data_IF_317399925179
#
_entry.id   IF_317399925179
#
_cell.length_a   1.000
_cell.length_b   1.000
_cell.length_c   1.000
_cell.angle_alpha   90.00
_cell.angle_beta   90.00
_cell.angle_gamma   90.00
#
_symmetry.space_group_name_H-M   'P 1'
#
loop_
_entity.id
_entity.type
_entity.pdbx_description
1 polymer ?
#
# COMPACT_ATOMS: atom_id res chain seq x y z
N UNK A 1 -18.16 12.95 -14.13
CA UNK A 1 -16.59 13.48 -13.50
C UNK A 1 -16.21 12.06 -13.67
N UNK A 2 -14.96 12.20 -15.11
CA UNK A 2 -13.80 11.84 -15.28
C UNK A 2 -12.59 11.69 -14.47
N UNK A 3 -12.72 10.59 -13.93
CA UNK A 3 -11.68 10.46 -12.14
C UNK A 3 -10.05 10.42 -13.11
N UNK A 4 -9.94 10.09 -14.32
CA UNK A 4 -9.01 9.86 -15.15
C UNK A 4 -8.17 10.79 -15.65
N UNK A 5 -8.92 11.97 -15.21
CA UNK A 5 -7.84 13.23 -15.81
C UNK A 5 -7.65 14.18 -14.48
N UNK A 6 -7.90 13.97 -13.59
CA UNK A 6 -7.26 14.68 -12.13
C UNK A 6 -5.92 14.64 -11.93
N UNK A 7 -5.04 15.95 -11.95
CA UNK A 7 -4.20 16.18 -11.34
C UNK A 7 -4.24 16.67 -9.94
N UNK A 8 -2.99 15.92 -9.14
CA UNK A 8 -2.99 16.73 -8.06
C UNK A 8 -2.09 18.20 -7.87
N UNK A 9 -1.97 19.07 -9.11
CA UNK A 9 -1.28 20.34 -9.02
C UNK A 9 0.06 19.71 -8.82
N UNK A 10 0.73 21.03 -9.22
CA UNK A 10 2.16 21.04 -9.20
C UNK A 10 3.06 21.06 -7.65
N UNK A 11 4.29 20.34 -7.61
CA UNK A 11 5.29 20.16 -6.36
C UNK A 11 5.43 21.13 -5.81
N UNK A 12 5.25 21.59 -4.23
CA UNK A 12 5.24 23.04 -4.03
C UNK A 12 6.89 23.54 -3.99
N UNK A 13 7.37 24.53 -4.05
CA UNK A 13 9.02 25.12 -4.57
C UNK A 13 9.69 24.93 -3.41
N UNK A 14 9.20 24.37 -2.14
CA UNK A 14 10.22 24.58 -0.93
C UNK A 14 10.64 22.99 -1.48
N UNK A 15 10.37 22.01 -2.23
CA UNK A 15 10.66 21.02 -3.00
C UNK A 15 11.21 20.65 -3.85
N UNK A 16 12.39 19.86 -4.25
CA UNK A 16 12.90 19.38 -5.48
C UNK A 16 12.32 18.03 -5.29
N UNK A 17 12.00 17.69 -6.58
CA UNK A 17 11.31 16.24 -6.34
C UNK A 17 12.42 15.36 -7.68
N UNK A 18 12.14 14.01 -7.73
CA UNK A 18 12.55 12.70 -8.77
C UNK A 18 11.45 12.23 -9.17
N UNK A 19 11.21 12.02 -10.25
CA UNK A 19 10.57 10.95 -10.79
C UNK A 19 11.16 9.29 -10.76
N UNK A 20 11.40 8.41 -10.54
CA UNK A 20 11.70 7.43 -10.56
C UNK A 20 11.02 6.25 -11.01
N UNK A 21 12.08 5.38 -11.96
CA UNK A 21 11.13 4.32 -12.30
C UNK A 21 11.84 3.24 -11.42
N UNK A 22 11.22 1.83 -12.00
CA UNK A 22 11.72 0.35 -11.07
C UNK A 22 13.40 -0.12 -11.19
N UNK A 23 13.96 0.89 -12.14
CA UNK A 23 15.31 0.89 -11.60
C UNK A 23 16.03 1.81 -11.52
N UNK A 24 15.75 2.78 -10.65
CA UNK A 24 16.08 3.89 -9.85
C UNK A 24 16.87 5.15 -10.79
N UNK A 25 16.08 5.16 -11.96
CA UNK A 25 15.97 6.34 -13.21
C UNK A 25 15.66 7.38 -13.00
N UNK A 26 15.84 8.05 -13.46
CA UNK A 26 14.92 9.27 -13.77
C UNK A 26 13.82 9.13 -14.73
N UNK A 27 12.49 9.36 -14.63
CA UNK A 27 11.38 8.96 -15.45
C UNK A 27 10.00 10.21 -15.58
N UNK A 28 9.70 10.11 -16.64
CA UNK A 28 8.36 11.28 -16.50
C UNK A 28 7.14 10.38 -15.67
N UNK A 29 7.32 8.65 -15.44
CA UNK A 29 6.27 8.25 -14.78
C UNK A 29 7.24 6.86 -14.00
N UNK A 30 6.35 6.74 -11.89
CA UNK A 30 7.25 6.06 -11.54
C UNK A 30 6.90 6.53 -10.06
N UNK A 31 8.19 6.14 -9.34
CA UNK A 31 7.67 6.51 -7.37
C UNK A 31 8.37 8.08 -7.62
N UNK A 32 7.48 8.84 -6.69
CA UNK A 32 8.04 10.32 -6.55
C UNK A 32 8.35 10.29 -5.26
N UNK A 33 10.19 10.68 -5.49
CA UNK A 33 11.02 11.16 -4.33
C UNK A 33 10.70 12.79 -4.05
N UNK A 34 11.18 13.47 -2.70
CA UNK A 34 10.78 14.48 -2.56
C UNK A 34 11.99 14.79 -2.29
N UNK A 35 12.81 15.67 -1.80
CA UNK A 35 14.21 16.64 -1.19
C UNK A 35 13.83 18.13 -0.84
N UNK A 36 14.22 17.98 0.39
CA UNK A 36 14.36 19.51 0.45
C UNK A 36 14.19 19.78 2.06
N UNK A 37 14.26 20.96 2.65
CA UNK A 37 14.59 21.44 4.12
C UNK A 37 12.90 20.96 4.96
N UNK A 38 12.09 20.46 4.13
CA UNK A 38 10.78 20.79 5.08
C UNK A 38 10.31 18.80 5.69
N UNK A 39 11.81 18.16 4.33
CA UNK A 39 11.23 17.01 4.97
C UNK A 39 11.87 16.52 5.88
N UNK A 40 11.30 15.76 6.62
CA UNK A 40 11.53 14.91 8.23
C UNK A 40 12.48 14.23 8.17
N UNK A 41 13.41 14.18 9.42
CA UNK A 41 14.33 12.94 9.32
C UNK A 41 14.34 11.54 9.32
N UNK A 42 13.01 11.30 10.22
CA UNK A 42 12.98 10.15 10.39
C UNK A 42 11.49 9.84 11.15
N UNK A 43 11.14 8.58 11.27
CA UNK A 43 10.45 7.89 12.14
C UNK A 43 10.46 7.63 13.10
N UNK A 44 9.84 7.67 14.31
CA UNK A 44 9.93 7.67 15.57
C UNK A 44 10.46 6.50 15.68
N UNK A 45 11.18 5.70 16.71
CA UNK A 45 11.67 3.87 16.95
C UNK A 45 11.27 3.36 15.18
N UNK A 46 11.40 3.87 14.39
CA UNK A 46 11.28 2.87 12.89
C UNK A 46 12.64 2.59 12.23
N UNK A 47 13.29 1.62 12.82
CA UNK A 47 15.15 2.26 12.39
C UNK A 47 14.99 1.57 11.03
N UNK A 48 14.18 0.46 10.35
CA UNK A 48 14.43 -0.55 9.12
C UNK A 48 13.44 0.25 7.94
N UNK A 49 12.17 0.95 8.45
CA UNK A 49 11.62 1.85 7.91
C UNK A 49 12.41 3.11 7.34
N UNK A 50 12.89 3.49 8.38
CA UNK A 50 13.58 4.88 7.98
C UNK A 50 14.66 4.52 6.88
N UNK A 51 15.48 3.43 7.17
CA UNK A 51 16.84 3.17 6.30
C UNK A 51 16.13 3.04 4.76
N UNK A 52 15.08 2.46 4.54
CA UNK A 52 14.44 2.59 3.43
C UNK A 52 13.62 3.77 2.79
N UNK A 53 12.79 4.44 3.70
CA UNK A 53 12.06 6.10 3.79
C UNK A 53 13.20 6.51 3.23
N UNK A 54 14.28 7.27 3.99
CA UNK A 54 14.70 8.65 4.30
C UNK A 54 16.24 8.50 3.56
N UNK A 55 17.03 9.38 2.86
CA UNK A 55 18.13 9.61 2.54
C UNK A 55 18.46 10.83 2.61
N UNK A 56 20.06 11.49 2.46
CA UNK A 56 20.63 12.12 2.12
C UNK A 56 21.02 12.20 1.03
N UNK A 57 21.06 13.67 -0.07
CA UNK A 57 21.69 13.86 -0.96
C UNK A 57 22.28 15.41 -0.99
N UNK A 58 23.42 15.57 -0.92
CA UNK A 58 24.04 16.64 -0.65
C UNK A 58 24.04 17.07 0.67
N UNK A 59 23.31 18.37 0.73
CA UNK A 59 22.84 19.10 1.95
C UNK A 59 21.15 18.92 2.44
N UNK A 60 20.31 18.16 1.07
CA UNK A 60 19.14 18.08 1.10
C UNK A 60 18.59 16.28 2.24
N UNK A 61 17.66 16.82 2.66
CA UNK A 61 16.73 15.33 2.97
C UNK A 61 15.84 14.64 2.24
N UNK A 62 16.01 13.68 1.51
CA UNK A 62 15.20 13.00 1.15
C UNK A 62 14.26 12.27 1.27
N UNK A 63 13.09 11.79 0.71
CA UNK A 63 12.26 11.00 0.96
C UNK A 63 11.56 10.37 -0.08
N UNK A 64 11.18 9.12 0.24
CA UNK A 64 10.21 8.50 -0.79
C UNK A 64 9.13 7.91 -0.47
N UNK A 65 8.32 8.59 -1.21
CA UNK A 65 6.93 8.82 -0.67
C UNK A 65 6.24 7.47 -0.98
N UNK A 66 6.22 6.68 -2.01
CA UNK A 66 5.07 5.70 -1.67
C UNK A 66 4.69 5.46 -3.33
N UNK A 67 4.51 7.10 -3.80
CA UNK A 67 3.60 6.90 -4.25
C UNK A 67 4.50 7.23 -5.97
N UNK A 68 2.77 6.52 -6.64
CA UNK A 68 3.58 5.99 -8.18
C UNK A 68 2.59 7.54 -8.74
N UNK A 69 3.51 7.96 -9.95
CA UNK A 69 2.98 9.75 -9.96
C UNK A 69 3.56 9.10 -11.38
N UNK A 70 2.42 10.19 -12.46
CA UNK A 70 2.96 10.88 -13.68
C UNK A 70 3.32 12.03 -13.79
N UNK A 71 4.15 12.61 -14.75
CA UNK A 71 4.12 14.00 -14.84
C UNK A 71 2.70 14.08 -15.80
N UNK A 72 2.01 15.42 -15.74
CA UNK A 72 1.08 15.82 -16.21
C UNK A 72 1.26 17.52 -16.83
N UNK A 73 0.47 17.73 -17.65
CA UNK A 73 0.81 19.25 -18.04
C UNK A 73 0.96 20.52 -17.26
N UNK A 74 1.75 21.29 -17.98
CA UNK A 74 2.38 22.25 -16.93
C UNK A 74 2.88 21.94 -15.35
N UNK A 75 3.50 20.53 -15.80
CA UNK A 75 4.56 20.13 -14.49
C UNK A 75 3.83 19.78 -13.09
N UNK A 76 2.62 19.46 -13.56
CA UNK A 76 1.51 19.33 -12.46
C UNK A 76 1.56 17.66 -12.54
N UNK A 77 1.53 16.86 -11.61
CA UNK A 77 1.28 15.56 -11.22
C UNK A 77 0.38 14.40 -10.89
N UNK A 78 0.05 13.73 -11.72
CA UNK A 78 -1.04 12.51 -11.59
C UNK A 78 -0.41 11.94 -10.52
N UNK A 79 -1.11 11.22 -9.94
CA UNK A 79 -1.15 10.23 -8.90
C UNK A 79 -1.64 8.65 -9.70
N UNK A 80 -0.87 7.74 -9.70
CA UNK A 80 -1.60 6.36 -10.27
C UNK A 80 -1.86 5.05 -9.46
N UNK A 81 -1.00 5.77 -8.09
CA UNK A 81 -1.24 4.16 -7.12
C UNK A 81 -0.33 4.42 -5.97
N UNK A 82 0.34 3.27 -5.34
CA UNK A 82 1.43 3.50 -4.28
C UNK A 82 2.11 2.26 -5.18
N UNK A 83 3.32 2.08 -4.54
CA UNK A 83 4.36 0.92 -4.70
C UNK A 83 4.60 0.62 -3.36
N UNK A 84 3.68 0.47 -2.30
CA UNK A 84 3.17 0.14 -1.13
C UNK A 84 1.72 -0.38 -1.57
N UNK A 85 1.15 -1.50 -0.59
CA UNK A 85 -0.39 -1.90 -1.24
C UNK A 85 -1.02 -1.24 0.50
N UNK A 86 -0.50 -0.14 0.72
CA UNK A 86 -1.06 0.90 1.08
C UNK A 86 -2.40 1.29 0.32
N UNK A 87 -3.86 1.26 1.31
CA UNK A 87 -4.68 1.89 1.07
C UNK A 87 -5.69 2.47 1.51
N UNK A 88 -6.48 3.67 0.81
CA UNK A 88 -7.44 4.42 1.83
C UNK A 88 -9.12 3.89 1.72
N UNK A 89 -9.69 3.26 2.59
CA UNK A 89 -10.82 2.69 2.57
C UNK A 89 -11.82 3.40 3.94
N UNK A 90 -12.69 3.74 3.39
CA UNK A 90 -13.19 4.69 4.36
C UNK A 90 -12.88 6.11 5.29
N UNK A 91 -11.48 6.78 4.30
CA UNK A 91 -11.25 7.43 5.01
C UNK A 91 -9.94 7.38 5.98
N UNK A 92 -10.00 5.43 6.30
CA UNK A 92 -8.80 5.21 7.25
C UNK A 92 -7.54 4.88 5.95
N UNK A 93 -6.14 5.60 6.75
CA UNK A 93 -5.20 4.10 5.79
C UNK A 93 -4.61 3.37 6.22
N UNK A 94 -4.60 2.24 5.62
CA UNK A 94 -4.81 1.04 5.89
C UNK A 94 -3.23 0.21 5.31
N UNK A 95 -2.31 -0.15 5.97
CA UNK A 95 -2.14 -0.69 5.39
C UNK A 95 -2.23 -2.52 5.24
N UNK A 96 -2.33 -3.18 4.19
CA UNK A 96 -2.97 -4.64 3.81
C UNK A 96 -1.68 -5.38 3.90
N UNK A 97 -0.47 -5.29 4.35
CA UNK A 97 0.48 -6.33 5.35
C UNK A 97 0.35 -6.39 6.56
N UNK A 98 0.22 -4.89 7.38
CA UNK A 98 -0.37 -5.05 8.86
C UNK A 98 -1.50 -6.24 8.67
N UNK A 99 -2.73 -6.27 7.85
CA UNK A 99 -3.58 -7.27 8.28
C UNK A 99 -3.56 -8.65 7.93
N UNK A 100 -2.85 -8.74 6.97
CA UNK A 100 -1.81 -9.93 6.81
C UNK A 100 -1.68 -10.61 7.68
N UNK A 101 -0.31 -9.61 8.19
CA UNK A 101 0.74 -10.32 9.69
C UNK A 101 -0.06 -10.93 10.75
N UNK A 102 -1.27 -10.15 10.83
CA UNK A 102 -2.50 -10.50 12.00
C UNK A 102 -3.06 -11.65 12.11
N UNK A 103 -3.43 -12.22 10.76
CA UNK A 103 -4.20 -13.03 10.28
C UNK A 103 -3.44 -14.06 10.08
N UNK A 104 -2.03 -14.23 9.86
CA UNK A 104 -0.93 -14.88 9.60
C UNK A 104 -0.44 -15.74 11.45
N UNK A 105 -0.72 -14.58 12.17
CA UNK A 105 0.07 -14.86 13.28
C UNK A 105 -1.08 -15.17 14.69
N UNK A 106 -2.76 -15.09 14.15
CA UNK A 106 -3.82 -15.69 14.64
C UNK A 106 -4.27 -16.73 14.80
N UNK A 107 -3.72 -17.22 13.34
CA UNK A 107 -4.32 -18.30 12.70
C UNK A 107 -3.20 -19.68 12.04
N UNK A 108 -1.80 -19.01 12.91
CA UNK A 108 -0.78 -19.69 12.48
C UNK A 108 -0.24 -20.04 10.76
N UNK A 109 -0.97 -19.52 10.14
CA UNK A 109 -0.93 -20.34 8.85
C UNK A 109 0.19 -19.22 7.87
N UNK A 110 0.54 -19.79 6.67
CA UNK A 110 1.74 -19.77 6.04
C UNK A 110 1.62 -18.72 5.17
N UNK A 111 0.24 -18.75 4.58
CA UNK A 111 0.33 -17.97 3.34
C UNK A 111 -1.48 -16.79 4.09
N UNK A 112 -1.17 -15.82 3.52
CA UNK A 112 -2.48 -15.02 3.75
C UNK A 112 -2.41 -13.78 2.35
N UNK A 113 -3.68 -13.59 1.80
CA UNK A 113 -3.87 -12.04 1.21
C UNK A 113 -4.66 -11.21 0.99
N UNK A 114 -4.94 -10.21 1.39
CA UNK A 114 -6.01 -9.34 1.97
C UNK A 114 -6.08 -8.37 0.28
N UNK A 115 -7.02 -8.26 -0.35
CA UNK A 115 -7.23 -7.16 -1.18
C UNK A 115 -8.74 -6.39 -0.99
N UNK A 116 -8.64 -5.42 -1.90
CA UNK A 116 -9.94 -4.85 -2.10
C UNK A 116 -10.96 -5.16 -3.16
N UNK A 117 -11.97 -5.13 -2.86
CA UNK A 117 -12.73 -5.20 -3.92
C UNK A 117 -13.53 -4.53 -4.61
N UNK A 118 -13.46 -3.68 -5.88
CA UNK A 118 -14.28 -2.39 -6.18
C UNK A 118 -15.05 -3.13 -6.88
N UNK A 119 -16.80 -2.60 -6.71
CA UNK A 119 -17.66 -2.99 -7.05
C UNK A 119 -18.22 -1.57 -7.86
N UNK A 120 -18.31 -2.15 -9.40
CA UNK A 120 -18.45 -1.02 -9.80
C UNK A 120 -19.82 -0.54 -10.16
N UNK A 121 -21.15 -1.25 -9.56
CA UNK A 121 -22.08 -0.59 -8.99
C UNK A 121 -22.61 0.04 -8.01
N UNK A 122 -21.39 -0.31 -7.57
CA UNK A 122 -21.69 0.33 -5.56
C UNK A 122 -20.33 1.07 -5.50
N UNK A 123 -20.40 2.71 -4.96
CA UNK A 123 -19.26 3.24 -4.56
C UNK A 123 -18.39 2.12 -3.75
N UNK A 124 -19.18 1.11 -2.72
CA UNK A 124 -18.31 0.34 -1.55
C UNK A 124 -17.56 -0.41 -1.76
N UNK A 125 -16.44 0.21 -1.04
CA UNK A 125 -15.21 -1.19 -1.53
C UNK A 125 -15.18 -1.68 -0.06
N UNK A 126 -15.05 -3.59 -0.50
CA UNK A 126 -15.21 -3.92 1.05
C UNK A 126 -13.32 -4.76 0.88
N UNK A 127 -12.69 -5.14 1.94
CA UNK A 127 -11.48 -5.99 2.21
C UNK A 127 -11.84 -7.40 1.85
N UNK A 128 -11.51 -7.94 0.98
CA UNK A 128 -11.65 -9.87 0.89
C UNK A 128 -10.42 -10.21 1.51
N UNK A 129 -10.93 -11.24 2.19
CA UNK A 129 -8.97 -12.22 2.58
C UNK A 129 -9.11 -13.75 1.99
N UNK A 130 -8.22 -13.89 1.11
CA UNK A 130 -7.88 -15.37 1.18
C UNK A 130 -6.47 -15.87 2.00
N UNK A 131 -6.76 -16.95 2.23
CA UNK A 131 -5.91 -17.88 2.67
C UNK A 131 -5.96 -19.37 2.39
N UNK A 132 -4.85 -19.83 2.81
CA UNK A 132 -4.68 -21.17 2.25
C UNK A 132 -4.37 -22.37 3.30
N UNK A 133 -5.97 -22.96 3.64
CA UNK A 133 -5.61 -23.86 4.84
C UNK A 133 -6.58 -25.07 4.38
N UNK A 134 -6.17 -26.26 4.96
CA UNK A 134 -7.19 -27.50 4.37
C UNK A 134 -8.39 -27.60 5.49
N UNK A 135 -8.44 -27.03 6.75
CA UNK A 135 -9.39 -27.05 8.10
C UNK A 135 -10.47 -25.85 7.75
N UNK A 136 -11.41 -26.48 7.26
CA UNK A 136 -12.88 -25.43 6.83
C UNK A 136 -13.34 -24.69 8.13
N UNK A 137 -12.85 -25.64 9.65
CA UNK A 137 -13.67 -25.06 10.54
C UNK A 137 -13.41 -23.90 10.88
N UNK A 138 -12.18 -22.88 10.33
CA UNK A 138 -11.30 -21.63 10.32
C UNK A 138 -12.67 -20.57 10.29
N UNK A 139 -13.47 -20.98 9.16
CA UNK A 139 -14.47 -19.95 8.88
C UNK A 139 -15.56 -19.60 10.18
N UNK A 140 -15.86 -20.71 10.93
CA UNK A 140 -16.94 -20.18 11.90
C UNK A 140 -16.01 -19.76 12.75
N UNK A 141 -14.78 -19.24 13.79
CA UNK A 141 -14.15 -18.31 14.00
C UNK A 141 -13.16 -17.14 14.15
N UNK A 142 -13.01 -17.41 12.34
CA UNK A 142 -12.36 -16.25 11.68
C UNK A 142 -12.45 -14.42 11.82
N UNK A 143 -13.66 -14.42 11.73
CA UNK A 143 -14.06 -13.19 12.08
C UNK A 143 -14.15 -12.45 13.57
N UNK A 144 -14.88 -13.02 14.08
CA UNK A 144 -14.51 -13.31 16.16
C UNK A 144 -13.03 -12.91 16.66
N UNK A 145 -12.11 -13.94 16.20
CA UNK A 145 -11.00 -13.67 16.32
C UNK A 145 -10.78 -12.68 16.02
N UNK A 146 -10.87 -12.12 14.53
CA UNK A 146 -9.84 -10.58 14.27
C UNK A 146 -10.21 -9.79 14.83
N UNK A 147 -12.05 -9.68 15.89
CA UNK A 147 -12.41 -8.32 16.25
C UNK A 147 -11.89 -8.16 17.56
N UNK A 148 -11.21 -9.12 17.86
CA UNK A 148 -10.38 -8.78 19.23
C UNK A 148 -9.04 -8.26 19.19
N UNK A 149 -8.63 -8.17 17.74
CA UNK A 149 -7.62 -8.28 17.53
C UNK A 149 -7.00 -7.18 16.57
N UNK A 150 -7.93 -6.77 15.49
CA UNK A 150 -7.87 -5.42 14.36
C UNK A 150 -8.84 -4.76 14.71
N UNK A 151 -9.14 -3.32 14.38
CA UNK A 151 -9.83 -2.46 14.19
C UNK A 151 -11.34 -2.92 13.45
N UNK A 152 -12.65 -2.47 13.60
CA UNK A 152 -13.52 -2.64 12.70
C UNK A 152 -13.54 -2.56 11.13
N UNK A 153 -12.47 -1.34 10.86
CA UNK A 153 -12.42 -0.87 9.72
C UNK A 153 -11.24 -1.28 8.65
N UNK A 154 -10.37 -2.63 9.12
CA UNK A 154 -9.42 -3.77 9.08
C UNK A 154 -9.98 -4.86 9.01
N UNK A 155 -11.32 -5.49 9.12
CA UNK A 155 -11.76 -6.53 9.32
C UNK A 155 -12.12 -6.95 8.13
N UNK A 156 -11.83 -7.98 7.45
CA UNK A 156 -12.08 -8.14 5.73
C UNK A 156 -13.91 -8.93 5.77
N UNK A 157 -14.62 -7.96 5.07
CA UNK A 157 -16.06 -8.57 4.85
C UNK A 157 -16.52 -10.01 4.77
N UNK A 158 -15.11 -10.88 3.87
CA UNK A 158 -15.29 -11.88 3.19
C UNK A 158 -14.03 -12.97 3.65
N UNK A 159 -14.05 -14.03 3.42
CA UNK A 159 -13.13 -15.12 3.38
C UNK A 159 -13.15 -16.03 3.03
N UNK A 160 -12.43 -16.02 1.49
CA UNK A 160 -11.84 -17.03 0.84
C UNK A 160 -11.21 -18.10 1.17
N UNK A 161 -11.51 -19.87 1.26
CA UNK A 161 -10.59 -20.73 1.43
C UNK A 161 -9.82 -20.76 0.05
N UNK A 162 -8.41 -20.86 -0.45
CA UNK A 162 -8.03 -21.26 -1.44
C UNK A 162 -7.02 -22.81 -1.01
N UNK A 163 -6.75 -23.72 -1.91
CA UNK A 163 -5.94 -24.57 -2.25
C UNK A 163 -4.47 -24.56 -1.92
N UNK A 164 -4.11 -23.68 -2.65
CA UNK A 164 -2.98 -22.62 -3.46
C UNK A 164 -2.86 -21.61 -3.67
N UNK A 165 -1.93 -20.45 -3.52
CA UNK A 165 -1.88 -19.05 -4.11
C UNK A 165 -1.18 -19.22 -5.35
N UNK A 166 -1.42 -18.67 -6.55
CA UNK A 166 -0.13 -18.30 -7.40
C UNK A 166 1.37 -17.34 -7.01
N UNK A 167 2.83 -17.46 -7.63
CA UNK A 167 3.52 -16.39 -7.35
C UNK A 167 3.67 -15.95 -8.70
N UNK A 168 4.14 -14.95 -8.31
CA UNK A 168 4.98 -14.20 -9.68
C UNK A 168 6.89 -14.44 -9.69
N UNK A 169 7.06 -14.09 -10.86
CA UNK A 169 8.52 -14.28 -10.91
C UNK A 169 9.65 -14.23 -10.19
N UNK A 170 9.40 -13.25 -8.93
CA UNK A 170 10.00 -13.29 -7.83
C UNK A 170 9.66 -13.84 -6.48
N UNK A 171 8.48 -14.27 -6.51
CA UNK A 171 8.72 -15.69 -4.97
C UNK A 171 7.35 -14.69 -4.13
N UNK A 172 6.83 -13.69 -4.98
CA UNK A 172 5.93 -12.86 -4.20
C UNK A 172 4.30 -13.62 -4.73
N UNK A 173 3.68 -13.44 -3.93
CA UNK A 173 1.78 -13.83 -3.58
C UNK A 173 1.44 -12.51 -5.18
N UNK A 174 1.24 -13.73 -6.30
CA UNK A 174 0.66 -13.31 -7.75
C UNK A 174 -0.74 -12.31 -6.86
N UNK A 175 -1.26 -10.91 -6.87
CA UNK A 175 -2.60 -10.19 -6.09
C UNK A 175 -3.24 -9.77 -7.07
#
# INVERSE_FOLDING_TARGET
>A
FDSDNLSVGQINNYFKYYILDKNDKKSNEGELVLLGPAVASNYYNEITKNKKKFFKEKKLKGYYTGDIVKKFKKNEIKILGRVDNQIKLMGHRIEIEEIENQIIDIFKIKECMVKIEKNLKYPWQKLICQISIKDKKIKSIFFDKLKNKLPSYMIPKELILREKFKYNKNGKLDR
#
